data_IF_522211897390
#
_entry.id   IF_522211897390
#
_cell.length_a   1.000
_cell.length_b   1.000
_cell.length_c   1.000
_cell.angle_alpha   90.00
_cell.angle_beta   90.00
_cell.angle_gamma   90.00
#
_symmetry.space_group_name_H-M   'P 1'
#
loop_
_entity.id
_entity.type
_entity.pdbx_description
1 polymer ?
#
# COMPACT_ATOMS: atom_id res chain seq x y z
N UNK A 1 -27.98 -33.59 18.14
CA UNK A 1 -27.90 -34.49 16.68
C UNK A 1 -27.25 -32.85 15.63
N UNK A 2 -26.21 -32.22 15.56
CA UNK A 2 -25.44 -31.55 14.97
C UNK A 2 -24.38 -31.71 13.89
N UNK A 3 -24.67 -30.63 13.04
CA UNK A 3 -24.11 -30.49 11.67
C UNK A 3 -22.69 -30.91 11.39
N UNK A 4 -21.87 -31.80 12.48
CA UNK A 4 -20.44 -32.12 12.13
C UNK A 4 -21.08 -33.53 11.29
N UNK A 5 -22.04 -34.24 11.36
CA UNK A 5 -22.70 -35.66 10.63
C UNK A 5 -22.43 -35.27 9.28
N UNK A 6 -22.78 -34.40 8.57
CA UNK A 6 -22.95 -33.56 7.10
C UNK A 6 -21.50 -33.93 6.67
N UNK A 7 -20.04 -33.79 6.99
CA UNK A 7 -19.36 -33.96 6.46
C UNK A 7 -18.64 -35.44 6.83
N UNK A 8 -19.20 -36.32 7.43
CA UNK A 8 -18.69 -37.71 7.51
C UNK A 8 -19.43 -39.01 6.47
N UNK A 9 -18.67 -38.59 4.81
CA UNK A 9 -19.75 -39.31 4.12
C UNK A 9 -18.69 -39.87 2.63
N UNK A 10 -17.62 -40.08 3.18
CA UNK A 10 -16.54 -40.72 2.05
C UNK A 10 -16.75 -40.41 0.55
N UNK A 11 -15.45 -39.48 0.77
CA UNK A 11 -14.96 -39.05 -1.16
C UNK A 11 -13.55 -39.49 -0.39
N UNK A 12 -13.13 -40.00 -0.79
CA UNK A 12 -11.62 -41.29 -1.24
C UNK A 12 -10.86 -40.19 -1.26
N UNK A 13 -9.71 -39.99 -0.39
CA UNK A 13 -8.60 -38.91 0.23
C UNK A 13 -8.31 -39.05 -1.13
N UNK A 14 -8.73 -37.84 -2.22
CA UNK A 14 -7.76 -37.63 -3.64
C UNK A 14 -6.47 -37.33 -3.08
N UNK A 15 -5.61 -37.15 -3.51
CA UNK A 15 -4.15 -36.89 -3.17
C UNK A 15 -4.93 -35.26 -3.60
N UNK A 16 -4.67 -34.56 -2.23
CA UNK A 16 -4.55 -33.00 -2.45
C UNK A 16 -3.82 -32.76 -3.73
N UNK A 17 -4.16 -31.48 -4.53
CA UNK A 17 -3.89 -31.12 -5.71
C UNK A 17 -2.22 -30.61 -5.49
N UNK A 18 -1.24 -31.06 -6.82
CA UNK A 18 0.03 -30.77 -6.29
C UNK A 18 0.21 -29.47 -6.71
N UNK A 19 -0.05 -28.29 -5.95
CA UNK A 19 0.06 -27.13 -5.88
C UNK A 19 1.58 -26.80 -6.88
N UNK A 20 1.31 -26.26 -8.37
CA UNK A 20 2.70 -25.25 -8.90
C UNK A 20 3.12 -24.73 -7.98
N UNK A 21 4.38 -24.11 -8.35
CA UNK A 21 5.64 -23.53 -7.22
C UNK A 21 4.86 -22.17 -7.45
N UNK A 22 4.29 -21.65 -8.59
CA UNK A 22 3.24 -20.09 -9.02
C UNK A 22 2.55 -20.17 -7.68
N UNK A 23 1.44 -21.28 -7.43
CA UNK A 23 0.15 -20.81 -6.97
C UNK A 23 1.14 -20.99 -5.63
N UNK A 24 1.51 -21.88 -5.07
CA UNK A 24 2.36 -21.26 -3.26
C UNK A 24 2.62 -20.23 -3.08
N UNK A 25 3.16 -19.66 -4.32
CA UNK A 25 3.69 -18.34 -4.00
C UNK A 25 2.95 -17.36 -3.76
N UNK A 26 1.60 -17.17 -4.85
CA UNK A 26 0.44 -16.87 -4.61
C UNK A 26 -0.37 -16.69 -3.20
N UNK A 27 -0.37 -18.15 -2.64
CA UNK A 27 -0.90 -18.73 -1.44
C UNK A 27 -0.14 -18.25 -0.54
N UNK A 28 1.41 -17.92 -0.47
CA UNK A 28 2.06 -17.43 0.48
C UNK A 28 1.65 -15.75 1.13
N UNK A 29 1.91 -15.57 -0.26
CA UNK A 29 2.04 -13.66 0.12
C UNK A 29 0.29 -13.61 0.28
N UNK A 30 -1.05 -14.38 -0.58
CA UNK A 30 -1.74 -13.90 0.22
C UNK A 30 -2.39 -14.63 1.43
N UNK A 31 -1.52 -15.61 2.03
CA UNK A 31 -1.40 -15.72 3.81
C UNK A 31 -0.81 -14.64 4.65
N UNK A 32 -0.23 -14.34 4.06
CA UNK A 32 0.69 -13.48 4.81
C UNK A 32 0.16 -11.85 4.82
N UNK A 33 -0.63 -11.24 3.80
CA UNK A 33 -1.12 -10.66 3.88
C UNK A 33 -2.11 -10.62 4.56
N UNK A 34 -3.27 -11.63 4.05
CA UNK A 34 -4.41 -11.54 4.98
C UNK A 34 -3.84 -12.03 6.64
N UNK A 35 -3.26 -12.38 7.44
CA UNK A 35 -2.83 -13.03 8.56
C UNK A 35 -2.41 -11.22 9.30
N UNK A 36 -1.76 -10.24 8.21
CA UNK A 36 -1.23 -9.11 8.51
C UNK A 36 -2.70 -8.25 9.09
N UNK A 37 -3.28 -8.39 7.83
CA UNK A 37 -4.71 -7.70 7.74
C UNK A 37 -5.53 -8.39 9.27
N UNK A 38 -5.62 -9.56 9.02
CA UNK A 38 -6.72 -10.18 10.62
C UNK A 38 -5.79 -9.79 11.58
N UNK A 39 -4.60 -9.89 11.69
CA UNK A 39 -4.71 -9.25 12.97
C UNK A 39 -4.51 -8.20 12.75
N UNK A 40 -4.26 -6.96 12.09
CA UNK A 40 -4.66 -5.45 12.33
C UNK A 40 -6.30 -5.27 12.61
N UNK A 41 -6.81 -6.00 12.07
CA UNK A 41 -8.34 -5.83 12.27
C UNK A 41 -8.87 -6.65 13.88
N UNK A 42 -8.09 -7.92 14.14
CA UNK A 42 -8.85 -8.52 15.34
C UNK A 42 -8.03 -7.58 16.98
N UNK A 43 -6.80 -6.89 16.27
CA UNK A 43 -6.32 -5.87 16.91
C UNK A 43 -7.03 -4.79 17.71
N UNK A 44 -7.57 -3.99 16.58
CA UNK A 44 -8.35 -2.79 16.31
C UNK A 44 -9.59 -3.01 17.25
N UNK A 45 -10.12 -4.20 17.49
CA UNK A 45 -11.53 -4.62 17.70
C UNK A 45 -11.14 -4.40 19.37
N UNK A 46 -10.04 -4.45 19.69
CA UNK A 46 -9.41 -5.07 21.13
C UNK A 46 -9.50 -3.83 21.99
N UNK A 47 -9.97 -2.74 21.55
CA UNK A 47 -9.92 -1.55 22.15
C UNK A 47 -8.66 -0.45 22.13
N UNK A 48 -8.67 0.55 23.29
CA UNK A 48 -8.07 2.24 22.82
C UNK A 48 -6.56 2.00 23.16
N UNK A 49 -6.11 1.10 23.94
CA UNK A 49 -4.61 1.32 24.65
C UNK A 49 -3.92 0.49 23.97
N UNK A 50 -3.90 0.11 22.68
CA UNK A 50 -2.86 -0.92 21.92
C UNK A 50 -2.06 0.13 21.26
N UNK A 51 -0.76 0.08 21.71
CA UNK A 51 0.60 0.81 21.20
C UNK A 51 0.20 0.60 19.11
N UNK A 52 0.63 1.61 18.62
CA UNK A 52 0.68 1.56 17.08
C UNK A 52 1.13 0.44 16.81
N UNK A 53 0.54 -0.57 16.40
CA UNK A 53 1.39 -2.27 15.65
C UNK A 53 1.70 -1.66 13.92
N UNK A 54 1.26 -0.63 13.70
CA UNK A 54 1.99 0.17 12.45
C UNK A 54 2.63 0.28 12.14
N UNK A 55 3.89 0.73 13.03
CA UNK A 55 5.41 0.98 12.99
C UNK A 55 6.33 -0.59 12.97
N UNK A 56 5.29 -1.68 13.87
CA UNK A 56 5.86 -3.03 13.32
C UNK A 56 5.16 -3.72 12.22
N UNK A 57 4.03 -3.06 11.43
CA UNK A 57 3.58 -4.15 10.18
C UNK A 57 4.06 -3.18 9.25
N UNK A 58 4.25 -2.05 9.55
CA UNK A 58 5.42 -1.71 8.28
C UNK A 58 7.08 -2.37 7.85
N UNK A 59 7.75 -2.57 8.45
CA UNK A 59 8.12 -3.69 8.62
C UNK A 59 8.66 -5.10 8.56
N UNK A 60 7.31 -5.21 8.62
CA UNK A 60 6.98 -7.21 8.74
C UNK A 60 6.78 -7.03 7.22
N UNK A 61 5.77 -6.20 6.15
CA UNK A 61 5.39 -5.46 4.80
C UNK A 61 6.23 -5.68 3.70
N UNK A 62 7.58 -4.49 4.14
CA UNK A 62 8.14 -4.43 3.63
C UNK A 62 9.78 -5.82 3.34
N UNK A 63 9.57 -6.05 4.66
CA UNK A 63 10.73 -7.65 4.77
C UNK A 63 10.04 -9.02 4.24
N UNK A 64 8.58 -9.16 4.20
CA UNK A 64 7.76 -9.93 3.31
C UNK A 64 7.92 -10.09 1.99
N UNK A 65 7.63 -8.56 1.13
CA UNK A 65 7.94 -8.30 0.17
C UNK A 65 9.32 -8.45 -0.52
N UNK A 66 10.79 -8.03 0.21
CA UNK A 66 11.59 -8.12 -0.09
C UNK A 66 12.33 -9.94 -0.19
N UNK A 67 11.52 -10.65 1.21
CA UNK A 67 11.89 -11.91 1.44
C UNK A 67 11.45 -12.28 -0.24
N UNK A 68 10.00 -12.18 -0.34
CA UNK A 68 9.75 -12.59 -2.07
C UNK A 68 10.09 -12.02 -3.14
N UNK A 69 10.76 -11.41 -3.33
CA UNK A 69 10.64 -10.52 -4.12
C UNK A 69 11.42 -10.78 -5.46
N UNK A 70 12.54 -11.77 -5.49
CA UNK A 70 12.82 -12.42 -6.28
C UNK A 70 11.77 -13.08 -7.06
N UNK A 71 11.05 -14.24 -6.44
CA UNK A 71 9.81 -14.72 -6.93
C UNK A 71 8.63 -14.18 -7.68
N UNK A 72 8.26 -13.19 -6.82
CA UNK A 72 7.02 -11.96 -7.25
C UNK A 72 7.59 -11.62 -8.56
N UNK A 73 9.11 -11.26 -8.64
CA UNK A 73 9.51 -10.41 -9.91
C UNK A 73 9.64 -11.39 -10.87
N UNK A 74 9.84 -12.58 -11.10
CA UNK A 74 9.91 -13.88 -12.17
C UNK A 74 8.76 -13.76 -12.29
N UNK A 75 7.41 -14.17 -12.07
CA UNK A 75 6.16 -14.22 -11.98
C UNK A 75 5.93 -13.20 -12.69
N UNK A 76 5.92 -12.17 -11.83
CA UNK A 76 5.37 -10.87 -13.04
C UNK A 76 6.21 -10.75 -14.31
N UNK A 77 7.63 -10.90 -14.51
CA UNK A 77 8.27 -11.08 -15.78
C UNK A 77 7.78 -11.85 -16.92
N UNK A 78 7.43 -12.68 -16.38
CA UNK A 78 6.31 -13.99 -17.67
C UNK A 78 5.20 -13.64 -17.68
N UNK A 79 4.19 -12.79 -17.10
CA UNK A 79 3.07 -12.38 -17.10
C UNK A 79 2.86 -12.01 -18.53
N UNK A 80 2.05 -12.13 -19.26
CA UNK A 80 1.35 -11.33 -20.31
C UNK A 80 0.88 -10.31 -20.20
N UNK A 81 0.31 -9.97 -19.29
CA UNK A 81 0.00 -8.86 -18.43
C UNK A 81 0.78 -7.11 -19.18
N UNK A 82 -0.23 -6.38 -19.70
CA UNK A 82 0.94 -4.71 -20.01
C UNK A 82 1.34 -4.86 -18.34
N UNK A 83 2.79 -3.89 -18.56
CA UNK A 83 3.30 -3.19 -17.48
C UNK A 83 2.80 -2.64 -16.70
N UNK A 84 1.83 -1.73 -17.03
CA UNK A 84 0.87 -0.63 -16.22
C UNK A 84 0.21 -1.10 -15.71
N UNK A 85 -0.80 -2.28 -16.49
CA UNK A 85 -1.96 -2.65 -15.82
C UNK A 85 -1.44 -3.24 -14.23
N UNK A 86 -0.23 -4.33 -14.71
CA UNK A 86 0.23 -5.36 -13.40
C UNK A 86 0.76 -3.89 -12.38
N UNK A 87 1.79 -2.50 -12.46
CA UNK A 87 2.09 -1.94 -11.67
C UNK A 87 0.67 -0.90 -10.67
N UNK A 88 -0.54 -0.82 -11.84
CA UNK A 88 -1.59 -0.45 -11.22
C UNK A 88 -2.18 -1.00 -10.18
N UNK A 89 -2.77 -2.98 -10.32
CA UNK A 89 -3.00 -3.69 -9.90
C UNK A 89 -2.07 -3.98 -8.36
N UNK A 90 -1.16 -4.12 -8.96
CA UNK A 90 0.05 -4.60 -7.58
C UNK A 90 0.07 -2.95 -7.09
N UNK A 91 0.29 -2.13 -7.35
CA UNK A 91 0.76 -0.95 -6.45
C UNK A 91 -0.59 -0.34 -5.78
N UNK A 92 -1.93 -0.91 -6.17
CA UNK A 92 -3.48 -0.58 -5.47
C UNK A 92 -3.26 -1.80 -4.35
N UNK A 93 -2.95 -3.03 -4.59
CA UNK A 93 -3.19 -4.01 -3.65
C UNK A 93 -2.27 -3.57 -2.22
N UNK A 94 -1.01 -3.31 -2.84
CA UNK A 94 0.48 -3.05 -1.36
C UNK A 94 -0.06 -1.85 -1.33
N UNK A 95 -0.62 -0.72 -1.71
CA UNK A 95 -0.48 0.90 -1.37
C UNK A 95 -2.02 0.26 -0.22
N UNK A 96 -3.55 -0.15 -0.65
CA UNK A 96 -4.10 -0.52 0.78
C UNK A 96 -3.89 -1.69 1.69
N UNK A 97 -2.99 -2.48 1.33
CA UNK A 97 -2.44 -3.23 2.78
C UNK A 97 -1.45 -2.04 3.36
N UNK A 98 -0.71 -1.62 2.95
CA UNK A 98 -0.02 -0.45 3.88
C UNK A 98 -0.75 0.41 4.75
N UNK A 99 -1.98 1.21 3.58
CA UNK A 99 -2.78 1.82 4.49
C UNK A 99 -3.72 0.82 5.40
N UNK A 100 -4.14 -0.15 5.04
CA UNK A 100 -4.84 -0.91 6.20
C UNK A 100 -4.26 -1.52 7.58
N UNK A 101 -2.79 -1.16 7.36
CA UNK A 101 -2.31 -1.70 8.41
C UNK A 101 -1.92 -0.36 9.40
N UNK A 102 -1.57 0.84 8.62
CA UNK A 102 -1.54 2.27 9.51
C UNK A 102 -2.85 2.94 9.63
N UNK A 103 -4.31 2.37 9.41
CA UNK A 103 -5.70 3.30 9.70
C UNK A 103 -5.89 3.01 10.86
N UNK A 104 -5.33 2.43 12.39
CA UNK A 104 -5.05 2.66 13.40
C UNK A 104 -5.38 4.02 14.19
N UNK A 105 -4.51 4.86 12.94
CA UNK A 105 -4.17 6.42 13.49
C UNK A 105 -5.60 7.32 12.67
N UNK A 106 -6.49 6.83 11.94
CA UNK A 106 -7.00 8.32 11.31
C UNK A 106 -8.45 7.74 10.97
N UNK A 107 -8.78 6.66 11.02
CA UNK A 107 -10.47 5.93 11.30
C UNK A 107 -11.13 6.46 12.60
N UNK A 108 -10.21 6.39 13.48
CA UNK A 108 -11.07 6.85 15.28
C UNK A 108 -11.74 8.05 14.94
N UNK A 109 -10.93 8.96 14.23
CA UNK A 109 -11.67 10.42 14.12
C UNK A 109 -13.06 10.46 12.89
N UNK A 110 -12.90 9.37 12.44
CA UNK A 110 -13.99 9.38 11.22
C UNK A 110 -14.84 8.34 11.72
N UNK A 111 -15.08 7.41 12.82
CA UNK A 111 -16.12 6.43 12.89
C UNK A 111 -16.80 7.60 14.34
N UNK A 112 -16.79 8.78 13.96
CA UNK A 112 -18.11 9.65 14.01
C UNK A 112 -19.26 9.84 12.99
N UNK A 113 -18.97 9.20 11.85
CA UNK A 113 -19.52 9.00 10.63
C UNK A 113 -20.28 7.68 10.39
N UNK A 114 -21.80 7.21 10.07
CA UNK A 114 -21.97 5.76 9.95
C UNK A 114 -21.42 5.50 8.79
N UNK A 115 -20.31 5.43 8.25
CA UNK A 115 -19.87 5.23 6.92
C UNK A 115 -19.31 3.45 7.85
N UNK A 116 -19.31 2.42 7.76
CA UNK A 116 -18.46 1.28 7.79
C UNK A 116 -17.58 1.21 7.07
N UNK A 117 -16.19 0.74 8.26
CA UNK A 117 -14.76 0.67 8.43
C UNK A 117 -14.36 0.28 6.80
N UNK A 118 -15.09 -0.90 6.43
CA UNK A 118 -14.64 -1.27 5.11
C UNK A 118 -14.62 -0.21 3.98
N UNK A 119 -16.30 0.84 3.93
CA UNK A 119 -16.28 2.11 3.05
C UNK A 119 -15.07 2.83 3.06
N UNK A 120 -14.55 3.19 4.58
CA UNK A 120 -13.77 4.12 4.60
C UNK A 120 -12.01 3.98 3.84
N UNK A 121 -11.72 2.21 4.03
CA UNK A 121 -10.84 1.99 2.95
C UNK A 121 -10.96 2.38 1.63
N UNK A 122 -12.20 2.25 1.11
CA UNK A 122 -12.41 2.56 -0.13
C UNK A 122 -12.48 3.99 -0.97
N UNK A 123 -12.34 4.73 0.23
CA UNK A 123 -11.81 6.37 -0.35
C UNK A 123 -10.27 6.83 -0.68
N UNK A 124 -9.64 5.37 -0.30
CA UNK A 124 -8.28 6.05 -0.22
C UNK A 124 -7.63 5.13 -1.96
N UNK A 125 -8.48 4.60 -2.48
CA UNK A 125 -8.28 3.62 -3.93
C UNK A 125 -7.73 4.86 -4.78
N UNK A 126 -9.14 5.68 -4.83
CA UNK A 126 -8.73 7.09 -5.76
C UNK A 126 -7.23 7.99 -5.79
N UNK A 127 -7.15 8.49 -4.54
CA UNK A 127 -5.81 9.13 -4.17
C UNK A 127 -4.25 8.02 -4.86
N UNK A 128 -4.52 7.42 -4.21
CA UNK A 128 -3.31 6.60 -4.45
C UNK A 128 -3.25 5.74 -5.75
N UNK A 129 -4.37 5.37 -6.75
CA UNK A 129 -4.28 5.31 -8.21
C UNK A 129 -3.48 6.41 -8.80
N UNK A 130 -3.73 7.81 -8.21
CA UNK A 130 -3.21 9.22 -8.81
C UNK A 130 -1.85 9.05 -8.38
N UNK A 131 -1.60 8.79 -7.44
CA UNK A 131 0.40 8.58 -6.89
C UNK A 131 0.85 8.07 -7.83
N UNK A 132 0.25 6.21 -8.26
CA UNK A 132 0.98 5.40 -8.81
C UNK A 132 0.93 5.74 -10.39
N UNK A 133 -0.17 6.45 -11.00
CA UNK A 133 -0.40 6.86 -12.35
C UNK A 133 0.56 8.42 -12.68
N UNK A 134 1.29 8.89 -11.74
CA UNK A 134 2.03 9.98 -11.56
C UNK A 134 3.38 9.91 -11.73
N UNK A 135 3.78 8.42 -10.88
CA UNK A 135 4.94 7.89 -11.09
C UNK A 135 5.35 7.25 -11.80
N UNK A 136 4.31 6.37 -12.86
CA UNK A 136 4.72 5.88 -13.64
C UNK A 136 4.42 6.84 -15.06
N UNK A 137 4.17 7.97 -15.12
CA UNK A 137 4.49 8.88 -16.25
C UNK A 137 5.90 9.86 -16.13
N UNK A 138 6.11 10.13 -14.74
CA UNK A 138 7.38 10.55 -14.53
C UNK A 138 8.52 9.44 -14.65
N UNK A 139 8.32 8.34 -14.52
CA UNK A 139 9.19 7.42 -15.27
C UNK A 139 9.54 6.76 -16.73
N UNK A 140 8.65 7.12 -17.36
CA UNK A 140 8.65 7.45 -18.59
C UNK A 140 10.14 8.41 -19.03
N UNK A 141 10.07 9.35 -18.33
CA UNK A 141 11.03 10.72 -18.41
C UNK A 141 12.32 10.45 -17.79
N UNK A 142 12.36 9.94 -16.20
CA UNK A 142 13.39 9.89 -15.81
C UNK A 142 13.48 8.89 -14.94
N UNK A 143 14.85 7.94 -14.24
CA UNK A 143 15.26 6.64 -14.21
C UNK A 143 14.93 6.72 -12.50
N UNK A 144 13.57 7.34 -11.78
CA UNK A 144 13.05 7.33 -10.43
C UNK A 144 13.17 5.60 -10.50
N UNK A 145 13.77 5.37 -8.77
CA UNK A 145 13.88 3.81 -7.97
C UNK A 145 12.95 3.79 -7.13
N UNK A 146 13.10 2.69 -6.42
CA UNK A 146 11.80 2.38 -5.23
C UNK A 146 12.43 3.53 -4.33
N UNK A 147 14.07 3.91 -3.87
CA UNK A 147 14.33 4.74 -2.62
C UNK A 147 13.74 5.88 -3.33
N UNK A 148 13.63 6.51 -4.22
CA UNK A 148 13.28 7.67 -4.75
C UNK A 148 11.90 7.98 -4.29
N UNK A 149 10.99 6.90 -4.78
CA UNK A 149 9.36 7.02 -4.57
C UNK A 149 9.18 7.02 -3.17
N UNK A 150 9.86 6.18 -2.38
CA UNK A 150 10.28 6.01 -0.81
C UNK A 150 10.02 7.37 -0.27
N UNK A 151 11.17 7.98 -0.56
CA UNK A 151 11.05 9.33 0.33
C UNK A 151 10.46 10.70 -0.09
N UNK A 152 10.18 10.56 -1.45
CA UNK A 152 9.00 11.55 -2.10
C UNK A 152 7.97 11.40 -1.51
N UNK A 153 7.28 10.37 -1.76
CA UNK A 153 6.23 9.92 -0.84
C UNK A 153 6.09 10.06 0.64
N UNK A 154 6.86 9.21 1.04
CA UNK A 154 6.98 9.39 2.88
C UNK A 154 7.74 11.20 3.38
N UNK A 155 8.08 11.76 2.59
CA UNK A 155 8.33 12.96 3.38
C UNK A 155 7.10 13.91 2.84
N UNK A 156 6.58 14.03 1.56
CA UNK A 156 4.94 14.74 1.82
C UNK A 156 4.01 13.87 2.69
N UNK A 157 4.00 12.72 2.52
CA UNK A 157 3.10 12.30 3.57
C UNK A 157 3.27 12.60 4.91
N UNK A 158 4.35 12.95 5.49
CA UNK A 158 5.12 13.53 6.75
C UNK A 158 4.67 14.84 6.69
N UNK A 159 4.60 15.54 5.85
CA UNK A 159 4.58 17.24 5.79
C UNK A 159 2.85 17.67 5.69
N UNK A 160 1.87 16.72 4.87
CA UNK A 160 0.70 16.97 4.75
C UNK A 160 -0.37 16.08 5.59
N UNK A 161 0.34 15.03 6.12
CA UNK A 161 -0.62 14.05 6.94
C UNK A 161 -1.33 13.88 8.44
N UNK A 162 -2.51 13.78 8.94
CA UNK A 162 -2.86 14.14 9.80
C UNK A 162 -2.98 15.99 9.98
N UNK A 163 -3.43 16.57 9.38
CA UNK A 163 -3.68 18.02 9.22
C UNK A 163 -2.04 18.64 9.45
N UNK A 164 -0.88 17.97 9.36
CA UNK A 164 0.03 18.85 9.37
C UNK A 164 0.73 18.59 10.75
N UNK A 165 0.12 17.37 11.52
CA UNK A 165 0.95 17.67 12.85
C UNK A 165 2.40 17.20 12.65
N UNK A 166 3.34 16.34 12.16
CA UNK A 166 4.28 17.00 12.08
C UNK A 166 5.31 18.05 12.41
N UNK A 167 4.90 18.85 10.76
CA UNK A 167 5.45 20.42 10.83
C UNK A 167 4.97 21.02 11.60
N UNK A 168 3.48 20.98 12.52
CA UNK A 168 2.98 22.04 13.69
C UNK A 168 3.56 21.42 14.61
N UNK A 169 4.22 20.48 15.29
CA UNK A 169 4.66 20.06 16.15
C UNK A 169 6.34 20.25 16.31
N UNK A 170 6.99 20.53 15.12
CA UNK A 170 8.26 21.23 15.06
C UNK A 170 8.35 22.53 14.82
N UNK A 171 7.06 23.24 14.75
CA UNK A 171 7.04 24.32 15.01
C UNK A 171 7.09 25.04 16.71
N UNK A 172 6.03 24.14 17.12
CA UNK A 172 5.82 24.58 18.27
C UNK A 172 6.85 24.16 19.41
N UNK A 173 8.17 23.93 18.54
CA UNK A 173 9.41 23.41 19.73
C UNK A 173 9.35 21.96 20.34
N UNK A 174 8.29 20.80 19.96
CA UNK A 174 8.58 19.61 19.84
C UNK A 174 9.31 18.57 18.88
N UNK A 175 10.45 19.24 19.06
CA UNK A 175 11.68 18.46 18.44
C UNK A 175 11.72 17.06 18.30
N UNK A 176 11.38 15.92 19.58
CA UNK A 176 11.18 14.88 19.41
C UNK A 176 9.63 13.94 19.22
N UNK A 177 8.31 14.77 19.65
CA UNK A 177 7.69 14.59 18.64
C UNK A 177 7.67 14.53 17.45
N UNK A 178 7.79 15.64 17.01
CA UNK A 178 7.66 15.74 15.18
C UNK A 178 9.09 14.69 14.39
N UNK A 179 10.08 14.37 15.21
CA UNK A 179 10.66 13.69 14.99
C UNK A 179 10.80 11.98 14.31
N UNK A 180 9.73 11.60 15.87
CA UNK A 180 9.06 10.02 15.91
C UNK A 180 7.79 10.30 15.28
N UNK A 181 7.02 11.61 14.74
CA UNK A 181 6.10 11.29 13.57
C UNK A 181 6.47 10.93 12.35
N UNK A 182 7.93 11.83 11.98
CA UNK A 182 8.56 11.64 10.92
C UNK A 182 8.84 10.22 10.49
N UNK A 183 9.65 9.49 11.52
CA UNK A 183 10.41 7.90 12.30
C UNK A 183 8.91 7.02 10.85
N UNK A 184 7.67 7.64 11.79
CA UNK A 184 6.38 7.10 11.64
C UNK A 184 5.93 6.84 10.16
N UNK A 185 5.32 8.27 9.64
CA UNK A 185 4.76 8.80 8.45
C UNK A 185 5.52 8.51 6.77
N UNK A 186 6.91 8.78 7.43
CA UNK A 186 7.86 8.67 6.30
C UNK A 186 7.61 7.19 5.43
N UNK A 187 8.10 5.75 6.72
CA UNK A 187 8.01 4.76 6.04
C UNK A 187 6.29 4.20 5.65
N UNK A 188 5.38 4.91 6.52
CA UNK A 188 4.29 4.61 6.05
C UNK A 188 3.52 4.87 4.84
N UNK A 189 3.82 6.07 4.41
CA UNK A 189 3.47 6.88 3.07
C UNK A 189 4.73 6.03 1.69
N UNK A 190 5.90 6.16 2.21
CA UNK A 190 6.71 6.21 1.25
C UNK A 190 6.51 4.52 0.53
N UNK A 191 6.12 3.36 1.78
CA UNK A 191 6.27 1.92 1.29
C UNK A 191 5.42 1.63 0.17
N UNK A 192 4.01 2.29 0.01
CA UNK A 192 2.96 1.50 -0.79
C UNK A 192 3.24 1.57 -2.37
N UNK A 193 3.98 2.79 -2.85
CA UNK A 193 4.80 3.06 -4.22
C UNK A 193 5.70 2.54 -4.35
N UNK A 194 7.11 3.10 -3.65
CA UNK A 194 7.92 1.84 -3.53
C UNK A 194 8.30 0.77 -3.24
N UNK A 195 6.97 -0.01 -2.93
CA UNK A 195 7.02 -1.82 -2.95
C UNK A 195 6.65 -2.13 -4.29
N UNK A 196 6.12 -1.01 -4.70
CA UNK A 196 5.58 -1.90 -6.51
C UNK A 196 6.69 -1.36 -7.35
N UNK A 197 7.51 -0.21 -7.21
CA UNK A 197 8.58 -0.03 -7.74
C UNK A 197 9.52 -1.38 -7.80
N UNK A 198 10.06 -1.52 -6.45
CA UNK A 198 10.63 -2.45 -6.00
C UNK A 198 10.73 -4.09 -6.28
N UNK A 199 9.28 -4.33 -6.48
CA UNK A 199 9.36 -5.77 -6.92
C UNK A 199 8.72 -5.87 -8.52
N UNK A 200 8.31 -4.73 -9.56
CA UNK A 200 8.04 -4.99 -10.83
C UNK A 200 9.66 -4.88 -11.34
N UNK A 201 9.18 -6.02 -12.45
CA UNK A 201 10.86 -6.17 -13.43
C UNK A 201 10.88 -4.83 -14.47
N UNK A 202 12.11 -4.92 -14.35
CA UNK A 202 12.85 -3.80 -15.57
C UNK A 202 12.16 -3.38 -16.59
N UNK A 203 12.32 -4.68 -17.28
CA UNK A 203 11.58 -4.49 -18.54
C UNK A 203 9.71 -4.56 -18.48
N UNK A 204 9.46 -4.47 -17.63
CA UNK A 204 7.85 -4.16 -17.46
C UNK A 204 7.75 -2.56 -17.09
N UNK A 205 8.66 -1.74 -16.78
CA UNK A 205 8.13 -0.46 -16.63
C UNK A 205 9.03 0.12 -17.77
N UNK A 206 8.65 1.57 -17.99
CA UNK A 206 8.81 2.88 -18.89
C UNK A 206 10.33 2.69 -18.95
N UNK A 207 11.01 2.43 -20.08
CA UNK A 207 12.06 3.14 -20.35
C UNK A 207 12.80 4.25 -19.92
N UNK A 208 13.07 4.35 -19.11
CA UNK A 208 13.75 5.53 -18.78
C UNK A 208 14.82 6.18 -19.05
N UNK A 209 14.78 7.34 -19.81
CA UNK A 209 16.29 8.25 -20.78
C UNK A 209 17.24 8.96 -19.86
N UNK A 210 16.87 9.20 -18.74
CA UNK A 210 17.40 10.71 -17.85
C UNK A 210 17.66 10.05 -16.47
N UNK A 211 18.79 10.63 -16.21
CA UNK A 211 19.02 10.30 -14.48
C UNK A 211 17.62 11.47 -13.55
N UNK A 212 17.18 11.30 -12.43
CA UNK A 212 16.89 12.00 -11.56
C UNK A 212 17.60 13.17 -11.35
N UNK A 213 17.05 14.72 -11.60
CA UNK A 213 17.63 16.15 -10.88
C UNK A 213 16.62 16.52 -10.11
N UNK A 214 16.97 17.24 -9.17
CA UNK A 214 16.24 18.47 -8.19
C UNK A 214 14.79 18.83 -9.02
N UNK A 215 14.99 18.96 -10.57
CA UNK A 215 14.04 19.55 -11.02
C UNK A 215 12.78 18.20 -11.26
N UNK A 216 13.28 16.94 -11.37
CA UNK A 216 12.51 16.01 -12.02
C UNK A 216 12.06 15.58 -10.44
N UNK A 217 12.73 16.43 -9.04
CA UNK A 217 12.10 15.15 -7.91
C UNK A 217 10.57 16.73 -7.57
N UNK A 218 11.33 17.49 -7.96
CA UNK A 218 10.13 18.68 -8.46
C UNK A 218 9.03 18.11 -8.81
N UNK A 219 9.20 17.95 -10.45
CA UNK A 219 8.23 17.36 -11.50
C UNK A 219 7.45 16.47 -10.81
N UNK A 220 7.87 15.62 -10.34
CA UNK A 220 7.75 14.46 -9.90
C UNK A 220 6.21 14.65 -8.64
N UNK A 221 6.45 15.48 -7.26
CA UNK A 221 6.16 16.17 -6.39
C UNK A 221 4.42 16.47 -7.05
N UNK A 222 4.93 17.60 -7.87
CA UNK A 222 3.98 18.48 -8.75
C UNK A 222 3.01 16.86 -9.58
N UNK A 223 3.77 16.25 -9.97
CA UNK A 223 2.74 15.33 -10.93
C UNK A 223 1.86 14.19 -9.86
N UNK A 224 2.32 14.09 -8.66
CA UNK A 224 1.98 13.20 -7.68
C UNK A 224 0.41 14.28 -6.99
N UNK A 225 0.36 15.45 -6.73
CA UNK A 225 -0.34 16.15 -6.13
C UNK A 225 -1.44 16.36 -7.44
N UNK A 226 -1.42 16.56 -8.31
CA UNK A 226 -1.93 16.85 -9.41
C UNK A 226 -2.82 15.73 -9.75
N UNK A 227 -2.24 14.52 -9.49
CA UNK A 227 -2.72 12.81 -9.65
C UNK A 227 -3.29 12.34 -8.88
N UNK A 228 -2.89 13.03 -7.65
CA UNK A 228 -3.89 13.11 -5.85
C UNK A 228 -5.17 13.56 -6.19
N UNK A 229 -5.08 14.96 -6.13
CA UNK A 229 -6.40 15.54 -6.20
C UNK A 229 -7.51 15.11 -7.61
N UNK A 230 -7.07 14.96 -8.90
CA UNK A 230 -7.44 14.69 -10.29
C UNK A 230 -8.65 13.29 -9.53
N UNK A 231 -7.84 12.46 -9.29
CA UNK A 231 -8.51 10.96 -9.20
C UNK A 231 -8.82 10.69 -7.30
N UNK A 232 -8.48 11.78 -7.02
CA UNK A 232 -9.48 11.95 -5.63
C UNK A 232 -10.98 12.48 -5.82
N UNK A 233 -10.63 13.49 -6.84
CA UNK A 233 -12.11 13.96 -6.86
C UNK A 233 -12.53 13.11 -7.93
N UNK A 234 -12.25 12.35 -9.13
CA UNK A 234 -13.09 11.33 -9.65
C UNK A 234 -13.47 10.12 -8.74
N UNK A 235 -12.63 9.84 -8.07
CA UNK A 235 -13.00 8.53 -7.05
C UNK A 235 -14.52 8.76 -6.47
N UNK A 236 -14.30 10.00 -5.91
CA UNK A 236 -15.53 10.73 -4.85
C UNK A 236 -16.68 10.37 -5.84
N UNK A 237 -16.91 11.26 -7.17
CA UNK A 237 -17.75 11.01 -7.64
C UNK A 237 -18.17 9.64 -8.34
N UNK A 238 -17.42 8.59 -8.62
CA UNK A 238 -17.79 7.16 -8.68
C UNK A 238 -18.41 6.89 -7.47
N UNK A 239 -17.68 7.14 -6.02
CA UNK A 239 -18.42 6.56 -5.06
C UNK A 239 -19.68 7.10 -4.39
N UNK A 240 -20.06 8.66 -5.44
CA UNK A 240 -21.40 8.86 -5.12
C UNK A 240 -22.11 8.54 -5.44
N UNK A 241 -22.24 7.64 -7.10
CA UNK A 241 -22.95 7.28 -7.80
C UNK A 241 -22.89 5.70 -7.59
N UNK A 242 -22.53 5.05 -6.32
CA UNK A 242 -22.21 3.94 -6.05
C UNK A 242 -23.30 3.62 -4.59
N UNK A 243 -22.70 4.68 -3.63
CA UNK A 243 -23.46 4.65 -2.74
C UNK A 243 -24.82 6.43 -2.41
#
# INVERSE_FOLDING_TARGET
MGIFSALGGATLAQPAPKLSKPQIIVIGVFWTVYLVLAAGIALEDAGPAMLPLSPVLIPVIWGGIHLWQGDIRAFLANSAIPGWVLFGILGLLLSTITIGATIGFGVRERAASDIPAAASTLVFIGPWAGLLAATWLARRRWKFRSYHAFWTLGALGALTEQGGAMPTALLEGDIVGGLLLAVYLVPAYGVGVAATLGVMPERKLPEAKRAPTVGAFAALIALMWIGFAIFSALWVVILRGIF
#
